data_IF_574008854928
#
_entry.id   IF_574008854928
#
_cell.length_a   1.000
_cell.length_b   1.000
_cell.length_c   1.000
_cell.angle_alpha   90.00
_cell.angle_beta   90.00
_cell.angle_gamma   90.00
#
_symmetry.space_group_name_H-M   'P 1'
#
loop_
_entity.id
_entity.type
_entity.pdbx_description
1 polymer ?
#
# COMPACT_ATOMS: atom_id res chain seq x y z
N UNK A 1 -0.42 34.46 13.61
CA UNK A 1 -1.43 33.22 13.45
C UNK A 1 -2.51 33.96 12.44
N UNK A 2 -2.28 33.83 10.91
CA UNK A 2 -3.04 34.20 10.41
C UNK A 2 -4.44 33.85 10.52
N UNK A 3 -6.01 34.34 10.03
CA UNK A 3 -7.22 33.52 10.41
C UNK A 3 -7.20 32.54 9.25
N UNK A 4 -5.75 32.20 8.11
CA UNK A 4 -6.20 31.60 7.09
C UNK A 4 -5.57 29.88 7.20
N UNK A 5 -4.74 30.09 8.70
CA UNK A 5 -4.54 29.30 8.78
C UNK A 5 -4.44 28.18 10.17
N UNK A 6 -5.87 29.11 10.60
CA UNK A 6 -6.72 28.51 12.04
C UNK A 6 -8.04 27.74 11.26
N UNK A 7 -8.12 28.31 10.05
CA UNK A 7 -8.91 27.77 8.75
C UNK A 7 -8.94 26.17 8.61
N UNK A 8 -7.28 26.32 8.00
CA UNK A 8 -6.71 25.24 7.42
C UNK A 8 -6.24 23.79 8.55
N UNK A 9 -6.13 24.46 10.03
CA UNK A 9 -6.01 23.24 10.99
C UNK A 9 -7.19 23.10 11.37
N UNK A 10 -8.63 23.88 11.25
CA UNK A 10 -9.66 23.21 11.63
C UNK A 10 -10.47 22.60 10.82
N UNK A 11 -10.12 22.55 8.91
CA UNK A 11 -10.60 21.63 7.90
C UNK A 11 -10.26 20.32 8.53
N UNK A 12 -8.51 20.65 8.87
CA UNK A 12 -7.57 19.16 8.74
C UNK A 12 -8.23 18.46 9.96
N UNK A 13 -9.05 18.92 11.45
CA UNK A 13 -9.21 18.44 12.76
C UNK A 13 -10.62 17.64 12.11
N UNK A 14 -11.60 18.71 11.29
CA UNK A 14 -13.20 18.41 11.28
C UNK A 14 -12.92 16.99 10.11
N UNK A 15 -11.89 16.76 8.63
CA UNK A 15 -11.32 15.78 8.28
C UNK A 15 -11.30 14.75 9.15
N UNK A 16 -10.24 15.05 9.82
CA UNK A 16 -9.50 13.73 10.87
C UNK A 16 -10.53 13.07 11.97
N UNK A 17 -11.65 13.92 11.85
CA UNK A 17 -12.98 13.55 13.26
C UNK A 17 -14.07 12.79 12.16
N UNK A 18 -13.68 13.15 10.58
CA UNK A 18 -14.90 13.03 9.68
C UNK A 18 -13.99 11.96 8.61
N UNK A 19 -14.02 10.92 8.47
CA UNK A 19 -13.84 10.24 7.13
C UNK A 19 -14.91 10.06 6.14
N UNK A 20 -15.19 10.91 5.78
CA UNK A 20 -15.92 10.64 4.60
C UNK A 20 -15.78 9.61 3.71
N UNK A 21 -17.08 8.41 3.32
CA UNK A 21 -16.82 7.50 2.79
C UNK A 21 -15.31 7.87 1.03
N UNK A 22 -14.47 7.44 0.85
CA UNK A 22 -13.60 7.35 -0.50
C UNK A 22 -14.55 7.95 -1.85
N UNK A 23 -14.15 8.37 -2.02
CA UNK A 23 -15.47 9.08 -3.66
C UNK A 23 -14.01 8.71 -4.64
N UNK A 24 -14.35 7.71 -5.93
CA UNK A 24 -13.62 8.15 -6.67
C UNK A 24 -13.82 9.81 -7.69
N UNK A 25 -12.87 10.66 -7.39
CA UNK A 25 -12.91 12.02 -7.49
C UNK A 25 -12.05 12.30 -8.76
N UNK A 26 -11.11 11.42 -9.19
CA UNK A 26 -10.50 11.56 -10.23
C UNK A 26 -11.54 11.71 -11.80
N UNK A 27 -10.98 12.41 -12.80
CA UNK A 27 -11.35 12.58 -14.17
C UNK A 27 -11.97 10.95 -14.32
N UNK A 28 -13.51 10.92 -14.94
CA UNK A 28 -13.81 10.01 -15.48
C UNK A 28 -13.05 8.94 -16.46
N UNK A 29 -12.37 9.59 -16.69
CA UNK A 29 -11.66 8.92 -18.13
C UNK A 29 -10.57 7.67 -17.61
N UNK A 30 -9.68 7.90 -15.98
CA UNK A 30 -8.65 7.78 -16.10
C UNK A 30 -8.94 5.88 -15.05
N UNK A 31 -8.41 5.02 -15.77
CA UNK A 31 -8.57 3.63 -15.09
C UNK A 31 -8.12 3.54 -13.23
N UNK A 32 -8.86 2.61 -12.95
CA UNK A 32 -8.81 2.31 -11.95
C UNK A 32 -7.90 0.77 -11.97
N UNK A 33 -6.94 1.20 -10.85
CA UNK A 33 -5.87 -0.29 -10.47
C UNK A 33 -5.83 -0.87 -9.08
N UNK A 34 -5.91 -1.91 -9.54
CA UNK A 34 -6.05 -3.04 -7.80
C UNK A 34 -4.54 -4.24 -8.23
N UNK A 35 -3.18 -3.97 -7.54
CA UNK A 35 -2.69 -4.74 -7.58
C UNK A 35 -2.65 -4.88 -9.64
N UNK A 36 -2.18 -4.60 -10.26
CA UNK A 36 -1.75 -4.72 -11.82
C UNK A 36 -2.76 -4.99 -12.52
N UNK A 37 -4.21 -5.31 -11.87
CA UNK A 37 -5.84 -5.12 -12.75
C UNK A 37 -6.06 -3.49 -12.81
N UNK A 38 -6.06 -3.59 -14.15
CA UNK A 38 -6.78 -2.25 -14.83
C UNK A 38 -8.64 -2.45 -14.53
N UNK A 39 -9.47 -1.74 -14.33
CA UNK A 39 -10.74 -1.50 -14.49
C UNK A 39 -11.02 -0.15 -15.21
N UNK A 40 -11.92 -0.32 -16.09
CA UNK A 40 -12.52 0.84 -16.58
C UNK A 40 -13.93 1.21 -16.07
N UNK A 41 -13.74 2.81 -16.38
CA UNK A 41 -15.19 3.27 -15.51
C UNK A 41 -16.40 2.84 -16.39
N UNK A 42 -17.32 2.76 -16.31
CA UNK A 42 -18.71 2.58 -17.13
C UNK A 42 -18.87 3.77 -17.00
N UNK A 43 -18.66 4.15 -18.71
CA UNK A 43 -19.34 5.71 -19.94
C UNK A 43 -20.69 6.01 -18.97
N UNK A 44 -21.33 6.65 -18.99
CA UNK A 44 -22.64 7.33 -18.51
C UNK A 44 -23.40 6.86 -19.58
N UNK A 45 -24.37 6.07 -19.89
CA UNK A 45 -25.79 5.46 -20.82
C UNK A 45 -26.35 6.89 -21.13
N UNK A 46 -25.96 7.41 -22.15
CA UNK A 46 -27.04 8.29 -22.50
C UNK A 46 -28.00 8.17 -22.72
N UNK A 47 -29.25 8.55 -22.64
CA UNK A 47 -30.82 7.90 -22.87
C UNK A 47 -31.36 8.97 -23.77
N UNK A 48 -31.04 8.35 -25.15
CA UNK A 48 -31.38 9.28 -26.07
C UNK A 48 -32.71 8.23 -27.10
N UNK A 49 -33.29 7.19 -26.52
CA UNK A 49 -34.14 5.89 -27.20
C UNK A 49 -35.16 5.44 -26.99
N UNK A 50 -36.15 6.51 -26.03
CA UNK A 50 -37.17 6.21 -25.41
C UNK A 50 -38.32 7.09 -25.51
N UNK A 51 -37.86 7.86 -26.33
CA UNK A 51 -38.86 9.00 -27.16
C UNK A 51 -39.71 8.84 -28.00
N UNK A 52 -39.46 7.91 -28.84
CA UNK A 52 -40.31 7.48 -30.36
C UNK A 52 -40.95 6.00 -30.38
N UNK A 53 -42.08 6.35 -29.36
CA UNK A 53 -43.11 5.07 -29.86
C UNK A 53 -44.44 5.93 -29.42
N UNK A 54 -45.01 6.80 -30.48
CA UNK A 54 -46.55 7.48 -30.77
C UNK A 54 -47.17 6.25 -30.66
N UNK A 55 -48.08 5.86 -29.67
CA UNK A 55 -49.34 5.02 -29.86
C UNK A 55 -50.26 6.17 -30.40
N UNK A 56 -51.21 5.48 -31.16
CA UNK A 56 -52.23 6.07 -32.09
C UNK A 56 -53.31 5.62 -31.08
N UNK A 57 -54.37 7.66 -31.15
CA UNK A 57 -55.13 7.84 -30.08
C UNK A 57 -56.71 6.94 -30.54
N UNK A 58 -57.68 6.93 -29.33
CA UNK A 58 -59.50 6.35 -28.88
C UNK A 58 -59.77 5.04 -29.09
N UNK A 59 -59.76 4.65 -28.02
CA UNK A 59 -61.02 3.88 -27.83
C UNK A 59 -61.56 4.62 -25.91
N UNK A 60 -62.84 4.96 -25.53
CA UNK A 60 -63.42 5.23 -24.23
C UNK A 60 -63.66 3.67 -23.59
N UNK A 61 -63.80 3.54 -22.21
CA UNK A 61 -63.87 2.61 -21.69
C UNK A 61 -65.08 1.91 -21.21
N UNK A 62 -64.81 0.47 -21.02
CA UNK A 62 -66.21 -0.08 -20.37
C UNK A 62 -66.17 -0.57 -19.46
N UNK A 63 -67.41 -0.59 -18.67
CA UNK A 63 -66.96 -0.91 -17.05
C UNK A 63 -67.09 -2.08 -16.78
N UNK A 64 -66.31 -2.93 -15.96
CA UNK A 64 -66.70 -3.64 -15.49
C UNK A 64 -65.95 -5.14 -15.17
N UNK A 65 -65.27 -5.67 -13.76
CA UNK A 65 -65.63 -6.30 -12.86
C UNK A 65 -64.49 -6.73 -12.09
N UNK A 66 -64.66 -6.14 -10.68
CA UNK A 66 -63.97 -6.83 -9.21
C UNK A 66 -63.02 -8.01 -9.58
N UNK A 67 -62.38 -7.87 -9.08
CA UNK A 67 -61.45 -9.17 -8.07
C UNK A 67 -60.19 -8.61 -7.05
N UNK A 68 -60.70 -8.41 -6.30
CA UNK A 68 -59.76 -7.86 -5.48
C UNK A 68 -58.54 -9.20 -5.07
N UNK A 69 -57.22 -8.45 -5.34
CA UNK A 69 -56.19 -9.27 -4.72
C UNK A 69 -55.01 -8.07 -3.96
N UNK A 70 -55.10 -8.16 -2.72
CA UNK A 70 -53.51 -7.32 -1.66
C UNK A 70 -52.43 -7.60 -2.38
N UNK A 71 -52.07 -6.38 -2.74
CA UNK A 71 -50.71 -5.71 -2.68
C UNK A 71 -50.34 -5.01 -2.36
N UNK A 72 -49.34 -4.75 -1.71
CA UNK A 72 -48.68 -3.45 -0.53
C UNK A 72 -48.19 -2.63 -1.33
N UNK A 73 -48.54 -1.48 -1.24
CA UNK A 73 -47.87 -0.42 -1.45
C UNK A 73 -46.21 -0.25 -1.73
N UNK A 74 -45.78 0.13 -2.47
CA UNK A 74 -44.42 -0.04 -2.60
C UNK A 74 -44.05 1.83 -1.49
N UNK A 75 -43.45 2.39 -1.25
CA UNK A 75 -42.57 3.83 -0.76
C UNK A 75 -42.47 4.44 -1.18
N UNK A 76 -43.38 5.22 -1.73
CA UNK A 76 -42.80 6.96 -2.31
C UNK A 76 -41.54 7.19 -2.79
N UNK A 77 -41.80 7.18 -4.37
CA UNK A 77 -40.74 7.93 -5.22
C UNK A 77 -40.57 8.92 -4.41
N UNK A 78 -38.99 9.34 -3.47
CA UNK A 78 -38.15 10.11 -3.40
C UNK A 78 -37.27 10.06 -2.87
N UNK A 79 -36.08 10.79 -3.72
CA UNK A 79 -34.90 10.73 -4.15
C UNK A 79 -34.16 9.76 -5.08
N UNK A 80 -34.69 8.91 -6.22
CA UNK A 80 -34.06 8.21 -6.75
C UNK A 80 -33.23 8.53 -8.48
N UNK A 81 -33.11 9.74 -7.77
CA UNK A 81 -32.31 10.49 -9.18
C UNK A 81 -31.08 10.85 -8.83
N UNK A 82 -30.10 10.27 -8.05
CA UNK A 82 -28.98 11.27 -7.92
C UNK A 82 -27.83 10.24 -7.37
N UNK A 83 -28.19 9.02 -7.10
CA UNK A 83 -26.85 7.88 -6.69
C UNK A 83 -26.24 6.88 -8.14
N UNK A 84 -26.83 7.54 -9.41
CA UNK A 84 -26.34 6.56 -10.41
C UNK A 84 -24.98 7.36 -10.96
N UNK A 85 -24.09 7.96 -10.62
CA UNK A 85 -23.08 9.34 -11.66
C UNK A 85 -21.33 9.17 -10.88
N UNK A 86 -21.09 7.89 -10.10
CA UNK A 86 -19.94 7.71 -9.26
C UNK A 86 -19.67 6.72 -8.36
N UNK A 87 -20.33 5.01 -8.71
CA UNK A 87 -20.17 4.33 -8.61
C UNK A 87 -19.23 3.48 -8.55
N UNK A 88 -18.04 2.88 -7.79
CA UNK A 88 -16.81 2.21 -8.36
C UNK A 88 -17.42 1.24 -9.28
N UNK A 89 -16.58 0.77 -10.12
CA UNK A 89 -16.69 -0.60 -10.75
C UNK A 89 -16.96 -1.50 -9.92
N UNK A 90 -18.41 -2.46 -9.88
CA UNK A 90 -18.85 -3.60 -9.30
C UNK A 90 -17.66 -4.46 -9.21
N UNK A 91 -16.78 -5.09 -10.78
CA UNK A 91 -15.82 -6.11 -10.36
C UNK A 91 -14.19 -5.57 -9.83
N UNK A 92 -14.10 -4.21 -9.30
CA UNK A 92 -13.39 -4.08 -8.65
C UNK A 92 -13.50 -3.88 -7.24
N UNK A 93 -14.71 -3.46 -6.56
CA UNK A 93 -15.43 -4.13 -5.41
C UNK A 93 -14.96 -5.39 -4.95
N UNK A 94 -15.17 -6.23 -5.60
CA UNK A 94 -15.26 -7.83 -5.62
C UNK A 94 -13.63 -8.19 -5.43
N UNK A 95 -12.33 -7.72 -6.42
CA UNK A 95 -11.30 -7.58 -6.15
C UNK A 95 -10.70 -7.24 -4.56
N UNK A 96 -11.05 -5.59 -4.90
CA UNK A 96 -10.51 -5.25 -3.79
C UNK A 96 -11.10 -5.52 -2.62
N UNK A 97 -12.56 -6.16 -2.41
CA UNK A 97 -12.87 -6.83 -0.66
C UNK A 97 -12.17 -8.29 -0.69
N UNK A 98 -11.99 -8.55 -1.87
CA UNK A 98 -11.33 -9.99 -1.73
C UNK A 98 -9.68 -10.02 -1.13
N UNK A 99 -9.13 -8.94 -1.29
CA UNK A 99 -7.35 -8.95 -0.83
C UNK A 99 -7.78 -9.14 0.72
N UNK A 100 -6.46 -9.41 1.00
CA UNK A 100 -6.41 -9.66 3.11
C UNK A 100 -6.16 -8.64 3.29
N UNK A 101 -7.01 -7.98 4.79
CA UNK A 101 -6.83 -6.89 5.54
C UNK A 101 -6.33 -7.31 6.68
N UNK A 102 -5.07 -6.64 7.50
CA UNK A 102 -5.07 -6.99 8.81
C UNK A 102 -4.43 -6.12 9.51
N UNK A 103 -5.47 -5.53 10.21
CA UNK A 103 -5.32 -4.54 11.47
C UNK A 103 -5.00 -4.61 12.56
N UNK A 104 -5.13 -3.42 13.39
CA UNK A 104 -4.47 -3.51 14.49
C UNK A 104 -5.55 -4.61 15.54
N UNK A 105 -5.01 -5.19 16.50
CA UNK A 105 -5.93 -6.06 17.53
C UNK A 105 -5.66 -5.93 18.41
N UNK A 106 -6.75 -6.71 19.74
CA UNK A 106 -6.53 -6.41 21.40
C UNK A 106 -6.78 -7.95 21.62
N UNK A 107 -6.38 -8.03 22.47
CA UNK A 107 -7.10 -9.43 23.45
C UNK A 107 -6.30 -10.30 22.90
N UNK A 108 -5.08 -10.52 22.08
CA UNK A 108 -4.12 -11.57 21.83
C UNK A 108 -3.45 -11.76 22.63
N UNK A 109 -2.75 -13.12 23.18
CA UNK A 109 -1.81 -13.91 23.98
C UNK A 109 -0.60 -12.84 24.27
N UNK A 110 -0.33 -12.40 25.42
CA UNK A 110 0.31 -11.66 25.91
C UNK A 110 1.95 -12.02 25.39
N UNK A 111 2.58 -10.82 24.52
CA UNK A 111 3.66 -10.94 23.95
C UNK A 111 4.73 -10.02 25.55
N UNK A 112 5.59 -10.67 25.72
CA UNK A 112 6.67 -10.32 26.68
C UNK A 112 7.12 -8.66 26.36
N UNK A 113 7.40 -8.30 27.21
CA UNK A 113 8.20 -6.98 26.93
C UNK A 113 9.92 -7.08 27.17
N UNK A 114 10.44 -7.01 26.20
CA UNK A 114 12.23 -6.78 25.92
C UNK A 114 12.58 -6.27 27.71
N UNK A 115 13.43 -7.21 27.70
CA UNK A 115 14.33 -7.17 29.25
C UNK A 115 15.47 -5.80 29.15
N UNK A 116 15.79 -5.21 27.79
CA UNK A 116 16.65 -4.45 27.45
C UNK A 116 16.11 -3.24 27.54
N UNK A 117 17.09 -2.62 28.49
CA UNK A 117 16.50 -1.38 29.00
C UNK A 117 16.60 -0.21 27.85
N UNK A 118 17.00 -0.14 26.73
CA UNK A 118 16.82 0.88 25.88
C UNK A 118 15.77 0.90 25.02
N UNK A 119 15.26 -0.80 25.39
CA UNK A 119 13.97 -0.48 24.28
C UNK A 119 12.79 -0.06 24.94
N UNK A 120 12.55 0.01 26.53
CA UNK A 120 11.83 1.02 27.11
C UNK A 120 11.67 2.52 26.56
N UNK A 121 12.77 3.29 25.95
CA UNK A 121 13.08 4.18 26.10
C UNK A 121 12.56 4.62 24.13
N UNK A 122 12.99 3.23 23.30
CA UNK A 122 12.53 3.55 21.98
C UNK A 122 11.04 3.70 21.97
N UNK A 123 10.25 3.39 22.81
CA UNK A 123 8.65 3.46 22.77
C UNK A 123 7.57 4.68 22.55
N UNK A 124 7.25 4.29 21.65
CA UNK A 124 6.33 6.15 21.87
C UNK A 124 5.35 6.40 23.23
N UNK A 125 5.24 7.98 23.29
CA UNK A 125 4.76 8.09 24.27
C UNK A 125 3.33 7.48 24.78
N UNK A 126 2.73 7.84 23.76
CA UNK A 126 1.53 6.92 23.55
C UNK A 126 1.60 5.05 24.59
N UNK A 127 2.69 4.13 23.75
CA UNK A 127 2.55 3.23 23.91
C UNK A 127 2.95 2.83 24.91
N UNK A 128 3.93 4.19 25.47
CA UNK A 128 4.94 3.76 26.75
C UNK A 128 4.01 4.04 28.02
N UNK A 129 2.64 5.14 28.18
CA UNK A 129 1.90 5.76 28.74
C UNK A 129 0.79 4.64 29.01
N UNK A 130 0.13 3.86 28.04
CA UNK A 130 -0.51 2.95 28.07
C UNK A 130 0.24 1.20 28.75
N UNK A 131 1.29 0.82 28.08
CA UNK A 131 1.97 -0.02 28.65
C UNK A 131 2.29 0.35 30.46
N UNK A 132 2.57 1.47 30.80
CA UNK A 132 2.65 1.32 32.61
C UNK A 132 1.54 1.46 32.94
N UNK A 133 0.41 1.69 32.46
CA UNK A 133 -0.98 2.05 33.34
C UNK A 133 -1.91 0.77 32.81
N UNK A 134 -1.93 0.20 32.07
CA UNK A 134 -2.88 -1.80 31.75
C UNK A 134 -2.05 -2.78 31.60
N UNK A 135 -1.01 -2.67 30.63
CA UNK A 135 -0.36 -3.52 30.42
C UNK A 135 1.01 -3.97 31.11
N UNK A 136 1.12 -4.12 32.65
CA UNK A 136 2.48 -4.76 33.28
C UNK A 136 3.06 -5.69 33.10
N UNK A 137 2.38 -6.86 32.45
CA UNK A 137 2.88 -7.88 32.02
C UNK A 137 3.52 -8.47 30.53
N UNK A 138 2.89 -7.65 29.72
CA UNK A 138 3.09 -7.70 28.30
C UNK A 138 2.25 -7.11 27.30
N UNK A 139 2.76 -6.98 26.07
CA UNK A 139 1.43 -6.20 25.22
C UNK A 139 0.49 -7.37 24.49
N UNK A 140 -0.93 -6.90 25.16
CA UNK A 140 -1.87 -7.69 24.58
C UNK A 140 -2.70 -7.11 23.15
N UNK A 141 -2.07 -6.15 22.56
CA UNK A 141 -2.64 -5.14 21.35
C UNK A 141 -1.71 -4.30 20.92
N UNK A 142 -1.66 -4.37 19.84
CA UNK A 142 -0.38 -3.50 18.63
C UNK A 142 -0.99 -2.76 18.06
N UNK A 143 -2.06 -1.91 18.71
CA UNK A 143 -2.43 -0.19 18.48
C UNK A 143 -1.30 0.32 19.14
N UNK A 144 -0.91 1.20 18.09
CA UNK A 144 0.01 2.61 18.26
C UNK A 144 1.51 2.01 17.97
N UNK A 145 1.93 0.58 17.62
CA UNK A 145 3.17 0.33 17.41
C UNK A 145 2.78 -0.73 16.45
N UNK A 146 2.49 -1.68 16.59
CA UNK A 146 1.91 -3.11 14.78
C UNK A 146 1.63 -2.21 13.58
N UNK A 147 1.48 -0.97 13.41
CA UNK A 147 0.74 -0.62 11.61
C UNK A 147 1.85 -1.20 10.79
N UNK A 148 3.31 -1.03 11.20
CA UNK A 148 4.26 -1.75 9.85
C UNK A 148 4.48 -3.29 9.45
N UNK A 149 3.80 -3.78 10.57
CA UNK A 149 3.98 -5.46 10.83
C UNK A 149 2.49 -5.65 10.34
N UNK A 150 1.80 -5.17 10.47
CA UNK A 150 0.39 -5.07 10.34
C UNK A 150 0.33 -5.28 8.35
N UNK A 151 1.11 -4.07 8.34
CA UNK A 151 1.18 -4.23 6.78
C UNK A 151 2.06 -5.05 5.66
N UNK A 152 2.99 -4.97 5.98
CA UNK A 152 4.05 -6.32 5.97
C UNK A 152 3.10 -7.68 5.85
N UNK A 153 2.26 -7.98 7.17
CA UNK A 153 1.22 -9.43 7.16
C UNK A 153 0.21 -9.41 6.30
N UNK A 154 -0.11 -8.07 5.66
CA UNK A 154 -0.87 -7.98 4.69
C UNK A 154 -0.78 -7.95 3.44
N UNK A 155 0.49 -7.60 3.13
CA UNK A 155 1.37 -8.01 1.78
C UNK A 155 1.87 -9.22 1.43
N UNK A 156 2.38 -9.92 2.70
CA UNK A 156 2.97 -11.02 2.40
C UNK A 156 1.44 -12.49 2.43
N UNK A 157 0.79 -11.86 3.14
CA UNK A 157 -1.09 -12.21 3.19
C UNK A 157 -1.62 -12.69 1.50
N UNK A 158 -1.38 -11.54 1.03
CA UNK A 158 -1.59 -11.09 -0.32
C UNK A 158 -0.83 -12.04 -1.04
N UNK A 159 0.48 -12.02 -1.25
CA UNK A 159 1.18 -12.77 -1.72
C UNK A 159 0.80 -14.44 -1.99
N UNK A 160 0.36 -14.26 -0.76
CA UNK A 160 0.43 -16.24 -0.39
C UNK A 160 -0.84 -16.64 -1.10
N UNK A 161 -1.99 -15.50 -1.15
CA UNK A 161 -3.07 -15.48 -1.63
C UNK A 161 -3.06 -15.95 -3.25
N UNK A 162 -2.44 -14.80 -4.03
CA UNK A 162 -1.69 -15.41 -5.18
C UNK A 162 -1.29 -16.41 -5.83
N UNK A 163 -0.18 -16.60 -4.90
CA UNK A 163 0.22 -17.88 -5.08
C UNK A 163 -0.56 -19.37 -5.10
N UNK A 164 -1.55 -19.40 -4.46
CA UNK A 164 -2.12 -20.53 -4.16
C UNK A 164 -3.34 -20.30 -4.15
N UNK A 165 -4.31 -19.40 -4.33
CA UNK A 165 -5.57 -19.28 -5.11
C UNK A 165 -5.58 -18.58 -6.58
N UNK A 166 -4.46 -17.75 -7.03
CA UNK A 166 -4.41 -17.35 -8.46
C UNK A 166 -5.30 -15.82 -7.93
N UNK A 167 -4.46 -14.58 -9.01
CA UNK A 167 -4.72 -13.32 -9.00
C UNK A 167 -6.67 -13.17 -9.32
N UNK A 168 -6.85 -14.04 -10.25
CA UNK A 168 -8.72 -14.32 -9.91
C UNK A 168 -9.11 -14.72 -9.25
N UNK A 169 -8.77 -15.29 -7.86
CA UNK A 169 -9.61 -15.44 -7.08
C UNK A 169 -10.74 -14.50 -6.22
N UNK A 170 -11.52 -14.72 -6.42
CA UNK A 170 -12.73 -13.64 -4.77
C UNK A 170 -13.29 -14.83 -4.15
N UNK A 171 -13.64 -13.75 -3.04
CA UNK A 171 -14.36 -14.52 -2.06
C UNK A 171 -15.91 -15.18 -2.16
N UNK A 172 -15.94 -16.72 -1.37
CA UNK A 172 -16.76 -17.45 -1.94
C UNK A 172 -16.40 -18.69 -2.06
N UNK A 173 -15.07 -18.37 -2.91
CA UNK A 173 -14.87 -19.63 -3.99
C UNK A 173 -13.24 -20.31 -2.75
N UNK A 174 -13.41 -21.74 -3.03
CA UNK A 174 -11.93 -22.44 -2.00
C UNK A 174 -12.04 -21.99 -0.87
N UNK A 175 -13.58 -21.66 0.53
CA UNK A 175 -13.15 -21.20 1.02
C UNK A 175 -12.35 -22.17 2.40
N UNK A 176 -12.09 -23.64 1.73
CA UNK A 176 -11.50 -24.16 2.94
C UNK A 176 -9.75 -23.83 2.79
N UNK A 177 -9.31 -23.44 1.79
CA UNK A 177 -8.04 -22.79 1.62
C UNK A 177 -8.00 -21.32 2.02
N UNK A 178 -8.94 -20.69 1.78
CA UNK A 178 -8.83 -18.98 2.15
C UNK A 178 -8.92 -19.48 3.97
N UNK A 179 -9.72 -20.40 4.69
CA UNK A 179 -9.60 -20.60 5.97
C UNK A 179 -7.50 -20.66 6.56
N UNK A 180 -7.66 -21.91 5.49
CA UNK A 180 -5.78 -22.48 5.96
C UNK A 180 -5.17 -21.27 6.02
N UNK A 181 -5.28 -20.31 4.96
CA UNK A 181 -4.41 -19.22 4.57
C UNK A 181 -4.23 -17.82 5.76
N UNK A 182 -5.18 -17.71 6.22
CA UNK A 182 -5.56 -16.69 7.28
C UNK A 182 -5.30 -17.40 8.76
N UNK A 183 -5.29 -18.76 8.56
CA UNK A 183 -4.52 -19.14 9.80
C UNK A 183 -3.21 -19.00 10.51
N UNK A 184 -2.15 -18.73 9.31
CA UNK A 184 -1.44 -18.74 9.49
C UNK A 184 -1.02 -17.44 9.96
N UNK A 185 -1.84 -16.45 10.05
CA UNK A 185 -1.71 -14.96 10.53
C UNK A 185 -2.74 -14.67 11.44
N UNK A 186 -2.84 -15.71 12.37
CA UNK A 186 -3.75 -15.56 13.57
C UNK A 186 -3.03 -15.15 14.70
N UNK A 187 -3.61 -13.95 15.27
CA UNK A 187 -2.76 -13.30 16.88
C UNK A 187 -2.06 -13.96 17.65
N UNK A 188 -1.79 -15.81 17.20
CA UNK A 188 -1.58 -16.94 18.47
C UNK A 188 0.12 -17.08 18.15
N UNK A 189 0.60 -17.42 19.39
CA UNK A 189 2.57 -17.98 18.87
C UNK A 189 2.67 -18.77 18.16
N UNK A 190 1.74 -20.11 18.08
CA UNK A 190 1.62 -21.22 17.30
C UNK A 190 1.45 -20.48 15.78
N UNK A 191 1.17 -19.62 15.20
CA UNK A 191 0.50 -19.17 13.71
C UNK A 191 2.04 -18.94 13.54
N UNK A 192 2.48 -19.12 12.74
CA UNK A 192 3.88 -18.95 11.46
C UNK A 192 4.23 -17.36 11.36
N UNK A 193 2.67 -16.40 10.74
CA UNK A 193 2.85 -15.53 10.52
C UNK A 193 2.18 -14.34 11.37
N UNK A 194 1.74 -14.95 12.86
CA UNK A 194 0.90 -13.94 13.87
C UNK A 194 2.78 -12.53 13.94
N UNK A 195 1.76 -12.16 15.08
CA UNK A 195 2.33 -10.65 15.59
C UNK A 195 3.37 -11.12 16.43
N UNK A 196 3.44 -11.89 16.91
CA UNK A 196 4.21 -12.66 18.34
C UNK A 196 5.46 -13.11 17.51
N UNK A 197 5.19 -14.11 16.26
CA UNK A 197 6.59 -14.25 15.15
C UNK A 197 7.11 -13.11 14.71
N UNK A 198 6.46 -12.19 13.87
CA UNK A 198 7.19 -11.10 13.69
C UNK A 198 7.82 -10.62 14.76
N UNK A 199 7.49 -10.25 15.97
CA UNK A 199 8.36 -9.40 16.95
C UNK A 199 9.07 -10.26 17.31
N UNK A 200 9.20 -11.32 17.51
CA UNK A 200 10.36 -12.48 17.50
C UNK A 200 11.48 -12.42 16.54
N UNK A 201 11.18 -12.31 15.44
CA UNK A 201 12.27 -13.00 14.32
C UNK A 201 12.64 -11.28 14.07
N UNK A 202 11.69 -10.19 14.52
CA UNK A 202 12.24 -8.87 14.86
C UNK A 202 13.10 -8.26 15.46
N UNK A 203 13.18 -9.14 16.74
CA UNK A 203 14.30 -8.81 17.70
C UNK A 203 15.40 -9.99 17.54
N UNK A 204 15.44 -10.80 17.19
CA UNK A 204 16.29 -11.92 16.19
C UNK A 204 17.46 -10.90 15.46
N UNK A 205 16.80 -10.55 13.86
CA UNK A 205 17.16 -10.06 13.01
C UNK A 205 17.70 -8.44 13.09
N UNK A 206 16.87 -7.73 13.58
CA UNK A 206 17.07 -6.28 13.72
C UNK A 206 17.38 -6.08 15.20
N UNK A 207 17.59 -6.55 15.60
CA UNK A 207 17.30 -5.70 17.46
C UNK A 207 16.07 -5.17 17.88
N UNK A 208 15.03 -5.42 16.58
CA UNK A 208 13.40 -4.58 16.64
C UNK A 208 12.73 -4.98 18.03
N UNK A 209 12.10 -4.50 19.02
CA UNK A 209 11.34 -5.03 20.49
C UNK A 209 10.06 -4.88 20.60
N UNK A 210 9.39 -5.89 21.29
CA UNK A 210 7.75 -5.51 21.07
C UNK A 210 7.32 -3.96 21.52
N UNK A 211 6.19 -3.76 21.07
CA UNK A 211 6.28 -2.16 21.16
C UNK A 211 7.17 -0.78 20.56
N UNK A 212 8.02 -1.43 20.02
CA UNK A 212 8.79 -0.46 18.88
C UNK A 212 8.58 -0.29 17.31
N UNK A 213 8.65 0.73 17.18
CA UNK A 213 8.71 0.68 15.64
C UNK A 213 9.27 -0.13 14.99
N UNK A 214 8.65 -0.80 13.73
CA UNK A 214 9.28 -1.14 13.01
C UNK A 214 9.21 -0.43 11.41
N UNK A 215 10.55 -0.41 10.84
CA UNK A 215 10.61 0.57 9.68
C UNK A 215 10.01 -1.46 8.56
N UNK A 216 10.33 -0.50 7.08
CA UNK A 216 10.47 -1.24 6.22
C UNK A 216 11.28 -2.28 5.72
N UNK A 217 12.52 -2.19 6.03
CA UNK A 217 13.89 -3.05 6.33
C UNK A 217 13.43 -4.07 7.35
N UNK A 218 13.39 -3.95 8.57
CA UNK A 218 12.81 -4.51 9.73
C UNK A 218 11.62 -5.85 8.93
N UNK A 219 10.88 -5.44 8.94
CA UNK A 219 9.70 -5.69 8.48
C UNK A 219 9.90 -6.60 7.12
N UNK A 220 11.00 -6.33 6.72
CA UNK A 220 11.17 -7.82 4.94
C UNK A 220 12.23 -8.57 5.76
N UNK A 221 12.94 -8.36 6.51
CA UNK A 221 13.78 -9.55 7.52
C UNK A 221 13.02 -10.03 8.13
N UNK A 222 11.73 -10.02 8.50
CA UNK A 222 10.63 -10.90 9.51
C UNK A 222 10.08 -11.47 8.70
N UNK A 223 9.56 -11.00 7.53
CA UNK A 223 9.24 -12.02 6.49
C UNK A 223 10.21 -13.09 6.08
N UNK A 224 11.62 -12.71 5.79
CA UNK A 224 12.46 -13.88 5.10
C UNK A 224 12.49 -14.92 6.43
N UNK A 225 12.89 -14.04 7.55
CA UNK A 225 13.20 -15.60 8.58
C UNK A 225 12.03 -16.54 8.81
N UNK A 226 10.72 -16.04 8.56
CA UNK A 226 9.47 -16.61 8.66
C UNK A 226 9.71 -18.43 7.79
N UNK A 227 9.27 -19.53 8.10
CA UNK A 227 9.37 -20.87 7.73
C UNK A 227 8.18 -20.53 6.64
N UNK A 228 8.86 -21.04 5.69
CA UNK A 228 8.59 -20.52 4.24
C UNK A 228 6.92 -20.73 3.66
N UNK A 229 6.10 -21.58 4.29
CA UNK A 229 4.93 -22.00 3.75
C UNK A 229 4.91 -22.08 1.93
N UNK A 230 6.14 -22.70 1.67
CA UNK A 230 6.23 -22.85 -0.04
C UNK A 230 6.39 -21.14 -1.03
N UNK A 231 6.61 -20.75 -0.54
CA UNK A 231 6.86 -19.06 -0.78
C UNK A 231 8.84 -18.56 -0.40
N UNK A 232 9.39 -18.42 -1.91
CA UNK A 232 10.75 -18.12 -1.13
C UNK A 232 10.75 -16.78 -1.19
N UNK A 233 11.68 -16.18 -0.55
CA UNK A 233 12.05 -14.44 -0.04
C UNK A 233 13.26 -14.02 -0.68
N UNK A 234 12.97 -12.92 -1.27
CA UNK A 234 14.51 -12.27 -2.30
C UNK A 234 14.32 -10.65 -1.05
N UNK A 235 14.66 -10.71 -0.08
CA UNK A 235 15.15 -9.38 0.16
C UNK A 235 16.19 -8.78 -0.23
N UNK A 236 16.04 -7.23 -0.47
CA UNK A 236 17.34 -6.52 -0.75
C UNK A 236 17.68 -5.85 0.51
N UNK A 237 19.02 -5.82 1.32
CA UNK A 237 19.35 -5.41 2.40
C UNK A 237 18.96 -3.53 2.88
N UNK A 238 19.72 -3.17 1.66
CA UNK A 238 19.05 -1.40 1.64
C UNK A 238 19.15 -0.63 0.07
N UNK A 239 17.75 -0.96 -0.05
CA UNK A 239 17.68 0.13 -1.31
C UNK A 239 17.01 -1.28 -2.32
N UNK A 240 16.80 -0.65 -4.07
CA UNK A 240 16.04 -1.47 -4.79
C UNK A 240 16.59 -2.26 -6.06
N UNK A 241 17.91 -2.49 -5.62
CA UNK A 241 19.11 -2.85 -6.24
C UNK A 241 18.78 -4.64 -6.13
N UNK A 242 18.66 -4.97 -7.67
CA UNK A 242 18.17 -6.77 -7.77
C UNK A 242 19.17 -6.86 -8.60
N UNK A 243 20.27 -8.56 -7.76
CA UNK A 243 20.94 -9.38 -8.14
C UNK A 243 20.73 -10.16 -8.85
N UNK A 244 20.14 -10.40 -9.85
CA UNK A 244 19.91 -11.86 -11.05
C UNK A 244 20.32 -12.96 -10.30
N UNK A 245 21.12 -13.17 -10.21
CA UNK A 245 22.29 -14.36 -9.73
C UNK A 245 21.62 -14.75 -8.29
N UNK A 246 22.07 -13.92 -7.17
CA UNK A 246 21.29 -13.74 -6.25
C UNK A 246 20.00 -14.80 -6.14
N UNK A 247 18.83 -13.95 -7.10
CA UNK A 247 17.35 -14.20 -7.09
C UNK A 247 17.58 -15.43 -8.00
N UNK A 248 18.32 -16.03 -8.75
CA UNK A 248 18.24 -17.40 -9.12
C UNK A 248 18.42 -18.10 -7.98
N UNK A 249 19.32 -17.99 -7.49
CA UNK A 249 20.02 -18.91 -6.21
C UNK A 249 18.60 -18.87 -5.48
N UNK A 250 18.35 -18.59 -4.93
CA UNK A 250 16.88 -18.41 -3.94
C UNK A 250 16.14 -18.90 -4.75
N UNK A 251 15.49 -18.68 -5.77
CA UNK A 251 14.32 -19.10 -6.61
C UNK A 251 14.20 -20.32 -7.37
N UNK A 252 15.66 -21.06 -7.66
CA UNK A 252 15.70 -22.00 -8.97
C UNK A 252 16.85 -21.25 -9.67
N UNK A 253 17.75 -22.33 -10.27
CA UNK A 253 18.58 -22.10 -11.10
C UNK A 253 18.15 -22.28 -12.50
N UNK A 254 17.20 -23.45 -12.61
CA UNK A 254 16.42 -23.71 -13.96
C UNK A 254 15.03 -23.28 -13.56
N UNK A 255 14.47 -23.84 -13.22
CA UNK A 255 13.09 -23.58 -13.00
C UNK A 255 12.71 -23.05 -11.55
N UNK A 256 12.41 -21.40 -11.60
CA UNK A 256 11.99 -20.52 -10.68
C UNK A 256 10.70 -20.67 -9.98
N UNK A 257 11.10 -20.99 -8.66
CA UNK A 257 9.77 -21.24 -7.63
C UNK A 257 9.24 -19.74 -7.74
N UNK A 258 8.30 -20.44 -6.83
CA UNK A 258 7.32 -18.69 -6.87
C UNK A 258 8.10 -18.05 -5.40
N UNK A 259 8.36 -16.65 -6.24
CA UNK A 259 9.20 -16.26 -4.99
C UNK A 259 8.93 -14.98 -4.40
N UNK A 260 8.58 -13.99 -3.41
CA UNK A 260 8.46 -12.52 -2.92
C UNK A 260 10.09 -11.82 -3.25
N UNK A 261 9.63 -11.10 -4.10
CA UNK A 261 10.86 -9.87 -3.85
C UNK A 261 10.51 -8.85 -2.81
N UNK A 262 11.26 -8.21 -2.17
CA UNK A 262 11.18 -7.15 -1.01
C UNK A 262 11.80 -6.90 -0.86
N UNK A 263 11.71 -5.23 -1.39
CA UNK A 263 12.55 -4.09 -1.89
C UNK A 263 12.04 -2.96 -1.21
N UNK A 264 13.23 -2.62 0.14
CA UNK A 264 12.64 -1.29 1.30
C UNK A 264 13.70 -0.28 0.65
N UNK A 265 13.12 1.09 0.43
CA UNK A 265 13.68 1.62 -0.49
C UNK A 265 13.10 3.19 0.51
N UNK A 266 14.04 4.01 0.04
CA UNK A 266 13.96 5.70 0.68
C UNK A 266 13.70 6.58 -0.56
N UNK A 267 12.60 7.11 -1.20
CA UNK A 267 12.11 7.67 -2.10
C UNK A 267 12.18 9.23 -2.23
N UNK A 268 12.87 9.56 -0.69
CA UNK A 268 12.95 11.08 -0.57
C UNK A 268 13.02 11.10 0.66
N UNK A 269 13.73 12.66 1.22
CA UNK A 269 14.07 12.98 2.94
C UNK A 269 12.64 13.02 3.79
N UNK A 270 11.18 13.94 3.29
CA UNK A 270 10.64 14.05 4.00
C UNK A 270 9.14 14.17 3.53
N UNK A 271 9.36 13.76 2.47
CA UNK A 271 8.09 13.53 0.96
C UNK A 271 8.59 12.41 -0.03
N UNK A 272 8.28 12.33 -0.85
CA UNK A 272 8.34 10.98 -2.39
C UNK A 272 9.02 12.52 -3.09
N UNK A 273 10.16 12.32 -3.77
CA UNK A 273 10.39 13.10 -4.88
C UNK A 273 9.71 13.25 -5.57
N UNK A 274 8.92 13.84 -6.55
CA UNK A 274 8.16 13.86 -7.73
C UNK A 274 8.92 13.02 -8.92
N UNK A 275 10.11 13.52 -9.01
CA UNK A 275 10.71 12.67 -10.04
C UNK A 275 10.07 10.72 -10.28
N UNK A 276 9.69 10.33 -8.75
CA UNK A 276 9.69 8.84 -8.53
C UNK A 276 8.01 8.45 -8.65
N UNK A 277 7.27 9.95 -8.96
CA UNK A 277 5.38 9.24 -9.13
C UNK A 277 5.30 8.34 -9.84
N UNK A 278 5.81 8.78 -11.24
CA UNK A 278 5.19 8.34 -12.02
C UNK A 278 6.04 6.15 -12.47
N UNK A 279 7.18 6.33 -12.22
CA UNK A 279 7.43 5.23 -11.67
C UNK A 279 7.33 4.12 -10.67
N UNK A 280 6.79 4.80 -9.58
CA UNK A 280 6.08 4.63 -8.31
C UNK A 280 4.68 3.83 -9.21
N UNK A 281 3.61 4.80 -10.08
CA UNK A 281 2.28 4.49 -10.50
C UNK A 281 2.26 3.03 -11.24
N UNK A 282 4.12 3.13 -12.24
CA UNK A 282 4.16 2.32 -13.06
C UNK A 282 4.16 0.92 -12.11
N UNK A 283 5.16 0.47 -10.83
CA UNK A 283 5.10 -0.51 -10.40
C UNK A 283 3.87 -1.51 -9.72
N UNK A 284 2.91 -0.33 -9.30
CA UNK A 284 1.45 -0.62 -8.73
C UNK A 284 0.39 -1.73 -9.77
N UNK A 285 1.16 -1.04 -11.31
CA UNK A 285 0.15 -1.42 -12.09
C UNK A 285 1.07 -3.03 -12.67
N UNK A 286 1.95 -3.49 -12.20
CA UNK A 286 2.77 -4.93 -12.77
C UNK A 286 1.90 -5.94 -12.31
N UNK A 287 1.49 -6.77 -13.28
CA UNK A 287 1.00 -8.08 -12.89
C UNK A 287 1.91 -8.69 -11.81
N UNK A 288 3.18 -8.89 -11.73
CA UNK A 288 3.47 -9.29 -10.06
C UNK A 288 3.81 -8.31 -9.02
N UNK A 289 3.20 -7.15 -8.87
CA UNK A 289 2.50 -6.38 -8.04
C UNK A 289 2.11 -6.86 -6.94
N UNK A 290 2.44 -6.91 -5.71
CA UNK A 290 1.72 -7.54 -4.45
C UNK A 290 1.03 -6.18 -3.27
N UNK A 291 2.05 -4.99 -4.00
CA UNK A 291 1.52 -3.80 -3.56
C UNK A 291 3.06 -3.03 -2.26
N UNK A 292 2.05 -1.82 -1.77
CA UNK A 292 3.24 -1.26 -1.18
C UNK A 292 3.11 -1.17 0.04
N UNK A 293 4.16 -1.33 1.45
CA UNK A 293 3.70 -1.21 2.56
C UNK A 293 3.94 0.34 3.19
N UNK A 294 3.52 1.20 3.63
CA UNK A 294 3.98 2.43 3.70
C UNK A 294 2.51 2.86 4.23
N UNK A 295 2.80 4.55 4.90
CA UNK A 295 1.43 5.47 5.04
C UNK A 295 1.05 6.22 3.80
N UNK A 296 -0.43 6.78 3.43
CA UNK A 296 -0.94 6.49 2.30
C UNK A 296 -1.70 7.99 1.94
N UNK A 297 -0.95 8.51 1.13
CA UNK A 297 -1.51 9.57 0.09
C UNK A 297 -0.16 9.87 -0.97
N UNK A 298 -0.20 9.85 -2.01
CA UNK A 298 1.30 9.43 -2.77
C UNK A 298 1.92 11.03 -2.27
N UNK A 299 1.74 12.15 -1.74
CA UNK A 299 2.26 13.65 -1.21
C UNK A 299 2.80 13.77 -0.03
N UNK A 300 1.37 12.48 0.75
CA UNK A 300 2.10 12.46 2.14
C UNK A 300 2.72 11.47 2.38
N UNK A 301 3.20 10.65 1.64
CA UNK A 301 3.41 9.16 1.76
C UNK A 301 5.09 9.17 1.91
N UNK A 302 5.20 8.19 3.37
CA UNK A 302 6.62 8.56 4.01
C UNK A 302 7.53 8.00 2.79
N UNK A 303 8.50 8.53 2.81
CA UNK A 303 9.43 8.03 1.73
C UNK A 303 10.25 6.83 1.80
N UNK A 304 10.04 6.32 3.01
CA UNK A 304 10.48 4.83 3.60
C UNK A 304 9.15 3.63 3.23
N UNK A 305 9.37 2.86 2.30
CA UNK A 305 8.53 2.22 1.98
C UNK A 305 9.13 0.55 2.05
N UNK A 306 7.89 -0.26 2.00
CA UNK A 306 8.13 -1.53 1.38
C UNK A 306 7.72 -2.13 0.01
N UNK A 307 8.39 -2.58 -0.91
CA UNK A 307 7.78 -2.78 -1.97
C UNK A 307 7.88 -4.21 -2.02
N UNK A 308 6.46 -5.20 -2.93
CA UNK A 308 6.54 -6.38 -2.78
C UNK A 308 6.40 -6.55 -4.63
N UNK A 309 6.86 -7.83 -5.06
CA UNK A 309 6.74 -8.63 -6.11
C UNK A 309 6.77 -9.68 -6.15
N UNK A 310 5.15 -10.52 -6.33
CA UNK A 310 5.70 -12.08 -6.85
C UNK A 310 5.89 -12.60 -7.78
N UNK A 311 7.24 -13.36 -7.89
CA UNK A 311 7.19 -14.13 -9.33
C UNK A 311 7.58 -15.61 -9.27
N UNK A 312 6.72 -16.35 -10.00
CA UNK A 312 6.18 -17.30 -9.74
C UNK A 312 7.00 -18.65 -10.71
N UNK A 313 7.10 -17.84 -11.47
CA UNK A 313 8.12 -19.07 -13.26
C UNK A 313 9.14 -17.89 -13.64
N UNK A 314 9.42 -18.28 -14.60
CA UNK A 314 10.58 -18.13 -16.12
C UNK A 314 9.68 -16.96 -16.63
N UNK A 315 8.25 -17.10 -16.95
CA UNK A 315 7.65 -15.69 -17.56
C UNK A 315 7.35 -14.89 -17.14
N UNK A 316 7.44 -14.63 -15.74
CA UNK A 316 6.81 -13.35 -14.42
C UNK A 316 8.21 -12.63 -14.43
N UNK A 317 9.38 -13.32 -14.31
CA UNK A 317 10.35 -12.84 -14.16
C UNK A 317 11.40 -12.46 -15.33
N UNK A 318 10.79 -13.05 -16.86
CA UNK A 318 11.77 -11.90 -17.55
C UNK A 318 10.43 -11.08 -18.09
N UNK A 319 9.15 -10.72 -17.97
CA UNK A 319 8.19 -9.57 -17.88
C UNK A 319 8.61 -8.65 -16.78
N UNK A 320 8.44 -9.26 -16.35
CA UNK A 320 9.38 -8.06 -14.74
C UNK A 320 10.27 -7.06 -15.00
N UNK A 321 11.23 -8.01 -15.37
CA UNK A 321 12.41 -7.79 -15.76
C UNK A 321 12.61 -6.45 -16.88
N UNK A 322 11.54 -6.71 -17.71
CA UNK A 322 11.55 -5.90 -19.19
C UNK A 322 10.49 -4.98 -18.55
N UNK A 323 9.20 -4.66 -17.82
CA UNK A 323 8.63 -3.85 -17.32
C UNK A 323 9.46 -2.54 -16.64
N UNK A 324 10.42 -3.13 -15.42
CA UNK A 324 11.27 -2.12 -14.48
C UNK A 324 12.47 -1.94 -15.68
N UNK A 325 12.95 -2.09 -17.10
CA UNK A 325 13.88 -1.57 -17.87
C UNK A 325 13.12 -0.18 -18.64
N UNK A 326 12.12 -0.93 -18.70
CA UNK A 326 10.62 0.35 -18.97
C UNK A 326 10.11 1.32 -18.77
N UNK A 327 10.67 1.35 -17.19
CA UNK A 327 9.42 2.24 -16.12
C UNK A 327 9.56 3.50 -16.88
N UNK A 328 8.71 4.42 -16.99
CA UNK A 328 8.27 5.67 -16.77
C UNK A 328 9.31 6.58 -15.40
N UNK A 329 9.98 7.38 -16.10
CA UNK A 329 10.19 8.91 -15.17
C UNK A 329 11.43 8.30 -14.82
N UNK A 330 11.98 8.68 -13.32
CA UNK A 330 13.20 8.20 -13.15
C UNK A 330 13.14 6.56 -12.29
N UNK A 331 14.31 5.87 -12.80
CA UNK A 331 14.11 4.51 -12.46
C UNK A 331 13.97 3.88 -11.16
N UNK A 332 13.01 3.30 -10.11
CA UNK A 332 13.24 2.98 -8.80
C UNK A 332 13.99 1.67 -8.73
N UNK A 333 13.68 1.02 -9.40
CA UNK A 333 14.47 -0.17 -9.40
C UNK A 333 15.73 -0.72 -10.30
N UNK A 334 16.73 -1.17 -9.58
CA UNK A 334 18.01 -1.40 -10.73
C UNK A 334 18.11 -3.38 -10.75
N UNK A 335 18.06 -3.54 -11.81
CA UNK A 335 17.92 -5.24 -12.03
C UNK A 335 19.71 -5.09 -12.92
N UNK A 336 20.78 -5.79 -12.16
CA UNK A 336 21.97 -6.10 -12.34
C UNK A 336 22.13 -7.62 -12.45
N UNK A 337 22.57 -8.00 -14.14
CA UNK A 337 23.00 -9.05 -14.48
C UNK A 337 24.15 -9.87 -14.03
N UNK A 338 24.44 -10.95 -13.25
CA UNK A 338 25.50 -11.34 -12.51
C UNK A 338 26.31 -11.62 -13.06
N UNK A 339 27.37 -11.76 -14.11
CA UNK A 339 28.75 -12.27 -14.01
C UNK A 339 28.89 -13.00 -13.05
N UNK A 340 29.91 -14.35 -13.39
CA UNK A 340 30.89 -14.82 -11.94
C UNK A 340 31.57 -13.81 -11.41
N UNK A 341 31.73 -14.23 -10.03
CA UNK A 341 32.15 -13.30 -9.22
C UNK A 341 33.93 -12.75 -9.19
N UNK A 342 34.25 -12.34 -9.90
CA UNK A 342 35.52 -11.44 -9.75
C UNK A 342 35.43 -10.72 -7.93
N UNK A 343 36.29 -11.54 -7.41
CA UNK A 343 36.36 -11.15 -5.81
C UNK A 343 37.32 -9.76 -5.88
N UNK A 344 37.00 -8.78 -5.71
CA UNK A 344 37.77 -8.00 -5.62
C UNK A 344 37.52 -6.47 -6.33
N UNK A 345 36.20 -5.77 -6.24
CA UNK A 345 35.99 -4.12 -6.37
C UNK A 345 34.62 -3.82 -4.81
N UNK A 346 35.42 -3.10 -4.27
CA UNK A 346 34.62 -2.14 -3.89
C UNK A 346 33.84 -1.66 -4.72
N UNK A 347 32.67 -1.21 -4.98
CA UNK A 347 32.13 -0.74 -5.74
C UNK A 347 31.23 0.65 -4.69
N UNK A 348 32.37 1.33 -4.45
CA UNK A 348 32.21 2.87 -4.03
C UNK A 348 30.94 3.46 -4.62
N UNK A 349 30.41 3.81 -4.95
CA UNK A 349 29.55 4.83 -5.67
C UNK A 349 29.99 6.27 -6.23
N UNK A 350 30.40 5.41 -7.94
CA UNK A 350 31.37 6.70 -8.67
C UNK A 350 29.49 7.52 -9.00
N UNK A 351 28.98 8.32 -8.21
CA UNK A 351 27.79 9.37 -8.59
C UNK A 351 27.45 9.98 -7.43
N UNK A 352 27.79 9.92 -6.00
CA UNK A 352 27.55 10.57 -5.47
C UNK A 352 28.06 12.25 -4.94
N UNK A 353 28.47 12.77 -6.04
CA UNK A 353 28.80 14.44 -5.56
C UNK A 353 28.37 15.24 -7.03
N UNK A 354 27.02 14.83 -7.51
CA UNK A 354 26.71 15.90 -8.08
C UNK A 354 25.06 15.42 -7.84
N UNK A 355 24.71 15.54 -7.30
CA UNK A 355 23.67 15.54 -6.97
C UNK A 355 23.09 16.44 -5.78
N UNK A 356 23.73 17.72 -5.57
CA UNK A 356 23.58 19.15 -4.89
C UNK A 356 23.52 20.28 -5.22
N UNK A 357 22.23 20.15 -5.81
CA UNK A 357 21.12 21.48 -6.83
C UNK A 357 21.08 22.12 -5.28
N UNK A 358 21.98 23.17 -4.87
CA UNK A 358 21.64 24.60 -4.53
C UNK A 358 20.44 25.25 -5.14
N UNK A 359 19.53 25.08 -4.23
CA UNK A 359 18.28 26.04 -4.51
C UNK A 359 18.69 27.79 -4.10
N UNK A 360 19.65 28.16 -4.53
CA UNK A 360 20.10 29.81 -4.51
C UNK A 360 18.53 30.69 -4.18
N UNK A 361 18.44 30.98 -3.39
CA UNK A 361 17.00 31.77 -2.55
C UNK A 361 17.43 33.69 -3.11
N UNK A 362 17.37 33.38 -4.78
CA UNK A 362 17.30 34.73 -5.15
C UNK A 362 16.05 35.31 -4.90
N UNK A 363 15.52 35.86 -4.16
CA UNK A 363 14.51 36.75 -3.81
C UNK A 363 14.71 37.90 -2.77
N UNK A 364 15.84 38.66 -3.05
CA UNK A 364 16.52 39.50 -1.53
C UNK A 364 15.92 40.87 -2.41
N UNK A 365 15.17 41.79 -1.91
CA UNK A 365 14.48 42.85 -2.33
C UNK A 365 16.17 44.18 -2.64
N UNK A 366 16.33 44.54 -3.45
CA UNK A 366 16.66 45.57 -4.02
C UNK A 366 16.06 47.22 -3.15
N UNK A 367 16.87 47.42 -2.46
CA UNK A 367 16.97 48.77 -1.27
C UNK A 367 18.18 49.43 -1.72
N UNK A 368 17.95 50.56 -2.32
CA UNK A 368 19.13 51.39 -2.53
C UNK A 368 20.18 52.07 -1.26
N UNK A 369 21.09 51.62 -1.17
CA UNK A 369 22.09 52.31 -0.10
C UNK A 369 22.31 53.88 -0.71
N UNK A 370 22.67 54.46 0.69
CA UNK A 370 22.82 55.77 0.28
C UNK A 370 24.36 55.85 -0.13
N UNK A 371 24.93 56.68 -0.96
CA UNK A 371 26.27 57.37 -1.59
C UNK A 371 27.52 58.17 -0.15
N UNK A 372 28.22 57.38 0.26
CA UNK A 372 29.26 58.31 0.96
C UNK A 372 30.55 59.22 0.27
N UNK A 373 29.85 59.75 -0.26
CA UNK A 373 31.42 60.66 -0.92
C UNK A 373 32.52 61.21 0.35
N UNK A 374 33.59 60.22 0.05
CA UNK A 374 35.09 60.68 0.29
C UNK A 374 35.91 61.79 -0.75
N UNK A 375 36.26 62.81 -0.79
CA UNK A 375 37.39 63.63 -1.14
C UNK A 375 38.84 63.00 -1.89
N UNK A 376 39.08 63.81 -3.46
CA UNK A 376 39.88 64.34 -3.94
C UNK A 376 41.35 63.70 -3.13
N UNK A 377 41.99 62.82 -3.68
CA UNK A 377 43.51 63.24 -4.35
C UNK A 377 44.07 62.76 -5.56
#
# INVERSE_FOLDING_TARGET
MSTVDIGQKCKKIVEYLWDPEPRNDDSPAEPIWCLGRRYSIPEPIERSDLRNQSFPPNQPPSPSQEALEYSSKPPSQADSHDFRNLSWPAAFLDDFESRIWITYRSNFPAIPKSKDPNAQQALTFSVRLRSQLLDTRGFTTDTGWGCMIRSGQSLLANALLIQKLGRDWRRGSETGKEIALLSLFADRPQAPFSIHRFVEHGAAACGKHPGEWFGPSATARCIDECEHAGLNVYVTSDGSDVHEDKFRQIAGLDDIKPTLILLGVRLGIDSITPVYWDALKAIIQYPQSVGIAGRLHIKEMDPSMLIGFLIKNNDDWHDWKHRVRSAPGKPIIHVFDGGPPNFGRHFEREGAVDEVEALDDDDELHLPTPIKDRPSS
#
